data_IF_246994070838
#
_entry.id   IF_246994070838
#
_cell.length_a   1.000
_cell.length_b   1.000
_cell.length_c   1.000
_cell.angle_alpha   90.00
_cell.angle_beta   90.00
_cell.angle_gamma   90.00
#
_symmetry.space_group_name_H-M   'P 1'
#
loop_
_entity.id
_entity.type
_entity.pdbx_description
1 polymer ?
#
# COMPACT_ATOMS: atom_id res chain seq x y z
N UNK A 1 10.53 -0.96 -0.30
CA UNK A 1 10.95 0.67 0.43
C UNK A 1 11.09 -0.14 1.51
N UNK A 2 12.71 0.31 2.25
CA UNK A 2 13.25 -0.87 3.43
C UNK A 2 12.11 0.26 4.59
N UNK A 3 11.72 -1.21 5.71
CA UNK A 3 11.58 -0.82 7.08
C UNK A 3 11.57 0.52 7.13
N UNK A 4 12.78 0.94 7.90
CA UNK A 4 13.31 2.08 7.87
C UNK A 4 12.68 3.73 7.66
N UNK A 5 12.69 3.48 5.86
CA UNK A 5 12.32 4.62 5.65
C UNK A 5 10.61 4.89 5.82
N UNK A 6 10.13 3.27 5.45
CA UNK A 6 8.58 3.48 5.91
C UNK A 6 8.21 4.17 7.15
N UNK A 7 8.77 4.18 8.37
CA UNK A 7 8.79 4.89 9.06
C UNK A 7 9.39 6.18 9.43
N UNK A 8 10.21 6.73 8.52
CA UNK A 8 10.56 8.34 8.27
C UNK A 8 8.95 9.19 7.65
N UNK A 9 8.17 8.19 7.24
CA UNK A 9 7.46 9.34 6.42
C UNK A 9 6.12 9.91 7.21
N UNK A 10 5.90 10.86 6.84
CA UNK A 10 4.76 11.96 7.57
C UNK A 10 3.21 10.93 7.72
N UNK A 11 2.20 11.07 8.10
CA UNK A 11 1.15 10.43 8.68
C UNK A 11 0.35 10.41 6.77
N UNK A 12 0.38 11.48 5.81
CA UNK A 12 -0.54 11.29 4.81
C UNK A 12 0.77 10.64 3.60
N UNK A 13 1.76 10.61 4.09
CA UNK A 13 2.59 10.34 3.42
C UNK A 13 2.51 8.34 3.52
N UNK A 14 2.38 8.41 4.54
CA UNK A 14 2.39 6.53 4.56
C UNK A 14 0.70 5.99 4.23
N UNK A 15 -0.11 7.27 4.63
CA UNK A 15 -1.43 6.71 3.79
C UNK A 15 -1.73 6.68 2.67
N UNK A 16 -0.54 7.55 1.55
CA UNK A 16 -0.72 7.64 0.47
C UNK A 16 0.28 6.00 -0.12
N UNK A 17 1.08 5.97 0.62
CA UNK A 17 2.39 4.79 0.43
C UNK A 17 1.22 3.21 0.57
N UNK A 18 0.59 3.25 1.60
CA UNK A 18 -0.11 1.98 1.60
C UNK A 18 -1.50 2.24 0.60
N UNK A 19 -2.06 3.45 0.08
CA UNK A 19 -2.90 3.19 -1.06
C UNK A 19 -2.37 2.46 -2.05
N UNK A 20 -1.57 3.33 -2.61
CA UNK A 20 -0.16 2.98 -3.92
C UNK A 20 0.10 1.07 -3.71
N UNK A 21 0.26 0.79 -2.57
CA UNK A 21 0.61 -0.33 -2.71
C UNK A 21 -0.68 -1.75 -2.63
N UNK A 22 -1.76 -0.80 -2.04
CA UNK A 22 -2.72 -1.73 -2.39
C UNK A 22 -3.22 -1.42 -4.05
N UNK A 23 -3.13 -0.59 -4.82
CA UNK A 23 -3.37 -0.40 -6.09
C UNK A 23 -2.07 -1.43 -7.06
N UNK A 24 -1.72 -1.34 -6.71
CA UNK A 24 0.18 -1.69 -7.16
C UNK A 24 -0.25 -3.50 -6.92
N UNK A 25 -0.97 -3.99 -5.69
CA UNK A 25 -1.16 -5.14 -5.53
C UNK A 25 -2.36 -5.61 -6.44
N UNK A 26 -3.50 -4.62 -6.53
CA UNK A 26 -4.56 -4.98 -7.07
C UNK A 26 -4.28 -5.33 -8.74
N UNK A 27 -3.60 -4.34 -9.47
CA UNK A 27 -3.07 -4.25 -11.01
C UNK A 27 -2.24 -6.26 -11.04
N UNK A 28 -1.18 -6.31 -10.08
CA UNK A 28 -0.38 -7.32 -10.32
C UNK A 28 -0.66 -8.73 -10.22
N UNK A 29 -2.19 -8.46 -9.07
CA UNK A 29 -3.57 -9.98 -9.01
C UNK A 29 -3.92 -10.02 -10.32
N UNK A 30 -4.51 -8.91 -10.80
CA UNK A 30 -5.22 -9.09 -12.41
C UNK A 30 -4.68 -9.49 -12.86
N UNK A 31 -2.80 -9.07 -13.53
CA UNK A 31 -2.37 -9.40 -14.48
C UNK A 31 -1.79 -10.82 -14.51
N UNK A 32 -1.58 -11.57 -13.09
CA UNK A 32 -1.55 -13.26 -13.11
C UNK A 32 -2.50 -13.99 -13.25
N UNK A 33 -3.76 -13.21 -13.40
CA UNK A 33 -5.09 -13.96 -13.38
C UNK A 33 -5.24 -14.26 -14.61
N UNK A 34 -4.36 -12.99 -15.52
CA UNK A 34 -4.78 -13.48 -16.94
C UNK A 34 -3.98 -14.03 -18.14
N UNK A 35 -2.85 -14.39 -16.95
CA UNK A 35 -1.55 -15.10 -17.29
C UNK A 35 -0.47 -13.80 -18.41
N UNK A 36 -0.25 -12.67 -18.11
CA UNK A 36 0.15 -11.71 -18.56
C UNK A 36 1.83 -11.13 -17.04
N UNK A 37 1.67 -11.83 -15.73
CA UNK A 37 2.55 -11.90 -14.86
C UNK A 37 3.42 -13.00 -14.99
N UNK A 38 4.60 -12.96 -15.95
CA UNK A 38 5.44 -14.01 -15.41
C UNK A 38 6.23 -13.86 -14.53
N UNK A 39 6.74 -13.18 -13.43
CA UNK A 39 7.65 -12.84 -12.61
C UNK A 39 6.35 -12.56 -11.30
N UNK A 40 6.22 -13.23 -10.19
CA UNK A 40 5.63 -12.89 -8.89
C UNK A 40 6.63 -11.87 -7.38
N UNK A 41 7.76 -11.79 -8.26
CA UNK A 41 8.74 -11.31 -7.64
C UNK A 41 8.62 -9.60 -6.95
N UNK A 42 7.28 -9.23 -8.07
CA UNK A 42 6.81 -7.67 -7.81
C UNK A 42 5.57 -7.84 -6.78
N UNK A 43 5.12 -8.82 -7.29
CA UNK A 43 3.65 -8.90 -6.13
C UNK A 43 3.97 -9.63 -4.39
N UNK A 44 5.22 -9.68 -4.31
CA UNK A 44 5.73 -10.15 -3.15
C UNK A 44 6.09 -8.89 -2.66
N UNK A 45 7.13 -8.31 -3.10
CA UNK A 45 7.20 -6.49 -2.77
C UNK A 45 6.20 -5.99 -2.42
N UNK A 46 5.17 -5.42 -3.28
CA UNK A 46 3.94 -5.08 -3.14
C UNK A 46 3.10 -5.61 -1.91
N UNK A 47 3.29 -6.55 -1.65
CA UNK A 47 3.03 -7.26 -1.01
C UNK A 47 3.47 -6.69 0.64
N UNK A 48 4.86 -6.89 0.78
CA UNK A 48 5.60 -6.97 1.81
C UNK A 48 5.91 -5.21 2.34
N UNK A 49 5.54 -4.53 1.43
CA UNK A 49 5.31 -2.55 1.61
C UNK A 49 4.43 -2.79 2.37
N UNK A 50 3.03 -3.08 1.61
CA UNK A 50 2.06 -2.90 1.87
C UNK A 50 1.47 -3.08 3.76
N UNK A 51 2.18 -4.75 3.88
CA UNK A 51 2.35 -4.90 5.60
C UNK A 51 3.07 -4.03 6.49
N UNK A 52 4.72 -3.48 5.76
CA UNK A 52 5.01 -2.85 6.32
C UNK A 52 4.42 -1.26 6.59
N UNK A 53 3.62 -0.68 5.35
CA UNK A 53 2.90 0.46 5.64
C UNK A 53 1.81 0.27 7.23
N UNK A 54 0.84 -0.99 6.58
CA UNK A 54 0.34 -1.00 7.71
C UNK A 54 0.58 -1.24 9.09
N UNK A 55 1.70 -1.92 9.62
CA UNK A 55 2.35 -2.15 10.73
C UNK A 55 2.34 -0.92 11.10
N UNK A 56 2.98 0.03 10.43
CA UNK A 56 3.66 1.46 11.07
C UNK A 56 2.62 2.29 11.17
N UNK A 57 1.38 2.09 10.38
CA UNK A 57 -0.09 2.76 10.71
C UNK A 57 -0.36 2.77 12.15
N UNK A 58 -0.77 1.05 12.24
CA UNK A 58 -1.24 1.00 13.31
C UNK A 58 -0.45 1.35 14.78
N UNK A 59 0.67 0.86 14.46
CA UNK A 59 2.01 1.39 15.55
C UNK A 59 1.48 3.31 15.97
N UNK A 60 0.66 3.87 14.82
CA UNK A 60 0.26 5.42 15.18
C UNK A 60 -0.87 5.37 15.65
N UNK A 61 -1.54 4.62 15.37
CA UNK A 61 -3.15 4.58 15.89
C UNK A 61 -3.76 5.38 14.41
N UNK A 62 -3.52 5.03 13.09
CA UNK A 62 -3.93 5.51 12.48
C UNK A 62 -4.85 4.21 11.69
N UNK A 63 -6.47 4.41 11.25
CA UNK A 63 -7.00 4.04 10.37
C UNK A 63 -6.89 4.05 8.86
N UNK A 64 -5.95 3.80 8.09
CA UNK A 64 -5.43 3.73 7.10
C UNK A 64 -7.11 3.73 5.84
N UNK A 65 -8.07 2.45 6.59
CA UNK A 65 -8.90 2.30 5.62
C UNK A 65 -10.09 4.07 5.69
N UNK A 66 -10.01 4.42 6.61
CA UNK A 66 -11.19 5.66 7.20
C UNK A 66 -10.20 6.83 6.32
N UNK A 67 -9.15 6.52 6.31
CA UNK A 67 -7.91 7.81 5.87
C UNK A 67 -8.36 7.97 4.35
N UNK A 68 -8.54 6.37 3.58
CA UNK A 68 -8.29 6.75 2.49
C UNK A 68 -9.57 6.79 1.79
N UNK A 69 -11.16 6.16 2.55
CA UNK A 69 -11.99 6.58 2.17
C UNK A 69 -12.05 8.07 2.40
N UNK A 70 -11.90 8.89 2.94
CA UNK A 70 -11.93 10.51 3.12
C UNK A 70 -11.20 11.33 2.24
N UNK A 71 -10.17 10.60 1.11
CA UNK A 71 -9.32 11.45 0.45
C UNK A 71 -10.60 11.18 -1.04
N UNK A 72 -10.77 9.79 -0.97
CA UNK A 72 -11.44 9.32 -2.46
C UNK A 72 -12.54 10.43 -2.50
N UNK A 73 -13.71 10.59 -1.11
CA UNK A 73 -14.90 11.60 -0.95
C UNK A 73 -14.41 12.93 -1.00
N UNK A 74 -13.26 13.24 -0.54
CA UNK A 74 -12.89 14.68 -0.77
C UNK A 74 -12.11 15.03 -2.67
N UNK A 75 -11.87 13.49 -3.53
CA UNK A 75 -11.60 14.00 -4.80
C UNK A 75 -12.65 13.71 -5.27
N UNK A 76 -14.08 13.40 -5.14
CA UNK A 76 -15.68 13.16 -5.69
C UNK A 76 -15.93 14.08 -6.28
#
# INVERSE_FOLDING_TARGET
>A
MKGQQVHDLADDQLIEFVGNARKEIFGLRFQHATGQLENTARLKTAKRDLARGMTVAGQRGIDVDVELRRQENANA
#
